data_IF_758762996089
#
_entry.id   IF_758762996089
#
_cell.length_a   1.000
_cell.length_b   1.000
_cell.length_c   1.000
_cell.angle_alpha   90.00
_cell.angle_beta   90.00
_cell.angle_gamma   90.00
#
_symmetry.space_group_name_H-M   'P 1'
#
loop_
_entity.id
_entity.type
_entity.pdbx_description
1 polymer ?
#
# COMPACT_ATOMS: atom_id res chain seq x y z
N UNK A 1 -19.39 -56.17 -28.89
CA UNK A 1 -18.62 -54.72 -28.98
C UNK A 1 -19.18 -53.61 -27.95
N UNK A 2 -18.46 -53.91 -26.87
CA UNK A 2 -18.80 -52.66 -26.01
C UNK A 2 -18.21 -52.74 -24.75
N UNK A 3 -17.15 -52.04 -24.49
CA UNK A 3 -16.08 -52.47 -23.16
C UNK A 3 -14.60 -52.30 -23.52
N UNK A 4 -14.12 -50.76 -23.74
CA UNK A 4 -12.78 -50.39 -23.67
C UNK A 4 -12.78 -48.98 -23.06
N UNK A 5 -13.59 -47.79 -23.41
CA UNK A 5 -13.69 -46.70 -23.01
C UNK A 5 -13.91 -46.10 -21.82
N UNK A 6 -14.07 -46.73 -20.55
CA UNK A 6 -14.50 -46.44 -19.03
C UNK A 6 -13.34 -46.88 -18.59
N UNK A 7 -12.31 -47.27 -18.63
CA UNK A 7 -11.30 -47.48 -17.92
C UNK A 7 -9.96 -45.95 -18.20
N UNK A 8 -9.87 -45.72 -18.83
CA UNK A 8 -8.95 -44.42 -19.58
C UNK A 8 -9.36 -43.50 -18.76
N UNK A 9 -10.71 -43.29 -18.89
CA UNK A 9 -11.22 -41.51 -17.80
C UNK A 9 -11.18 -41.82 -16.39
N UNK A 10 -11.17 -42.99 -16.02
CA UNK A 10 -10.70 -43.20 -14.15
C UNK A 10 -9.52 -42.89 -14.46
N UNK A 11 -7.90 -42.90 -15.11
CA UNK A 11 -6.71 -43.04 -14.84
C UNK A 11 -6.82 -41.40 -15.27
N UNK A 12 -7.10 -40.74 -15.89
CA UNK A 12 -6.94 -39.44 -16.07
C UNK A 12 -7.55 -38.19 -15.05
N UNK A 13 -8.83 -38.89 -14.69
CA UNK A 13 -9.51 -38.36 -13.55
C UNK A 13 -8.59 -38.51 -12.21
N UNK A 14 -8.04 -39.52 -11.75
CA UNK A 14 -6.91 -39.29 -10.68
C UNK A 14 -5.65 -39.02 -10.69
N UNK A 15 -4.96 -38.87 -11.75
CA UNK A 15 -4.15 -37.68 -11.88
C UNK A 15 -4.24 -36.40 -11.69
N UNK A 16 -4.75 -35.89 -12.53
CA UNK A 16 -5.69 -34.52 -12.59
C UNK A 16 -6.06 -34.31 -10.57
N UNK A 17 -6.67 -35.19 -9.69
CA UNK A 17 -6.82 -34.65 -8.45
C UNK A 17 -5.41 -34.92 -7.68
N UNK A 18 -4.72 -36.17 -8.03
CA UNK A 18 -3.37 -36.10 -7.50
C UNK A 18 -2.68 -34.73 -7.72
N UNK A 19 -2.55 -34.23 -9.12
CA UNK A 19 -1.63 -32.96 -8.99
C UNK A 19 -2.96 -31.73 -8.68
N UNK A 20 -3.84 -31.74 -8.34
CA UNK A 20 -4.58 -30.62 -7.94
C UNK A 20 -4.50 -30.60 -6.50
N UNK A 21 -4.18 -31.42 -5.56
CA UNK A 21 -4.21 -32.59 -4.21
C UNK A 21 -2.67 -31.67 -3.91
N UNK A 22 -1.58 -31.81 -4.54
CA UNK A 22 -0.43 -31.68 -4.78
C UNK A 22 -0.22 -30.35 -4.79
N UNK A 23 -0.44 -29.58 -5.37
CA UNK A 23 -0.47 -28.10 -5.66
C UNK A 23 -1.50 -27.42 -4.39
N UNK A 24 -2.22 -27.74 -3.95
CA UNK A 24 -2.89 -27.10 -3.03
C UNK A 24 -2.43 -27.43 -1.88
N UNK A 25 -1.41 -28.88 -1.49
CA UNK A 25 -1.00 -28.71 -0.22
C UNK A 25 0.09 -28.37 -0.41
N UNK A 26 0.93 -27.84 -1.37
CA UNK A 26 2.24 -27.23 -1.72
C UNK A 26 2.03 -25.43 -1.11
N UNK A 27 0.69 -24.73 -1.88
CA UNK A 27 0.59 -23.43 -1.47
C UNK A 27 0.20 -23.40 0.00
N UNK A 28 -0.92 -24.66 0.57
CA UNK A 28 -0.99 -24.68 1.98
C UNK A 28 0.00 -24.62 2.52
N UNK A 29 1.18 -25.73 2.48
CA UNK A 29 2.51 -25.08 3.29
C UNK A 29 3.07 -24.00 2.74
N UNK A 30 3.88 -23.38 1.87
CA UNK A 30 4.67 -22.50 1.72
C UNK A 30 3.40 -21.20 2.18
N UNK A 31 2.33 -21.55 2.61
CA UNK A 31 0.97 -20.04 3.29
C UNK A 31 1.83 -19.81 4.12
N UNK A 32 0.99 -21.18 5.13
CA UNK A 32 1.99 -21.41 6.59
C UNK A 32 3.26 -21.32 6.80
N UNK A 33 4.01 -21.71 6.14
CA UNK A 33 4.98 -22.02 6.19
C UNK A 33 5.93 -20.23 6.36
N UNK A 34 5.56 -19.56 5.24
CA UNK A 34 5.98 -18.08 5.00
C UNK A 34 4.99 -17.58 6.18
N UNK A 35 3.80 -17.47 6.73
CA UNK A 35 3.06 -16.68 7.67
C UNK A 35 3.75 -17.09 9.14
N UNK A 36 4.27 -18.16 9.09
CA UNK A 36 5.01 -19.06 10.41
C UNK A 36 6.26 -18.15 10.87
N UNK A 37 7.14 -18.39 9.66
CA UNK A 37 8.46 -17.39 9.64
C UNK A 37 8.47 -16.20 9.37
N UNK A 38 7.31 -15.31 8.81
CA UNK A 38 7.30 -13.97 8.47
C UNK A 38 7.11 -13.14 10.27
N UNK A 39 5.95 -13.92 10.53
CA UNK A 39 5.36 -13.89 12.13
C UNK A 39 7.04 -14.12 12.91
N UNK A 40 7.97 -14.67 12.98
CA UNK A 40 8.96 -15.08 13.82
C UNK A 40 8.69 -16.00 14.82
N UNK A 41 7.96 -16.30 14.73
CA UNK A 41 7.23 -17.63 15.69
C UNK A 41 7.95 -18.81 15.87
N UNK A 42 8.24 -19.45 14.59
CA UNK A 42 9.14 -20.63 14.98
C UNK A 42 10.42 -20.60 15.16
N UNK A 43 11.29 -19.41 14.55
CA UNK A 43 12.90 -19.67 14.57
C UNK A 43 13.46 -18.38 15.70
N UNK A 44 12.68 -17.28 15.72
CA UNK A 44 13.45 -16.00 16.45
C UNK A 44 13.87 -16.70 17.76
N UNK A 45 13.11 -17.60 18.81
CA UNK A 45 13.08 -18.07 20.45
C UNK A 45 14.60 -18.51 20.61
N UNK A 46 15.01 -18.95 19.26
CA UNK A 46 16.60 -19.71 19.05
C UNK A 46 17.58 -18.71 18.23
N UNK A 47 17.04 -18.27 17.74
CA UNK A 47 17.87 -16.79 16.75
C UNK A 47 18.53 -15.86 18.20
N UNK A 48 17.29 -15.53 18.60
CA UNK A 48 17.98 -15.05 19.81
C UNK A 48 19.15 -15.03 20.79
N UNK A 49 18.56 -16.25 20.71
CA UNK A 49 20.24 -16.91 21.58
C UNK A 49 21.45 -16.96 21.46
N UNK A 50 21.35 -17.30 19.82
CA UNK A 50 22.52 -17.50 19.01
C UNK A 50 23.10 -16.70 18.38
N UNK A 51 22.75 -15.45 18.01
CA UNK A 51 22.70 -14.80 17.14
C UNK A 51 22.78 -12.86 17.96
N UNK A 52 24.27 -12.62 18.12
CA UNK A 52 24.22 -11.12 18.59
C UNK A 52 22.92 -10.18 18.01
N UNK A 53 23.52 -9.75 16.59
CA UNK A 53 22.70 -8.89 16.09
C UNK A 53 21.11 -8.85 16.68
N UNK A 54 20.27 -10.13 16.22
CA UNK A 54 19.37 -10.45 16.38
C UNK A 54 18.61 -9.70 17.80
N UNK A 55 19.55 -10.04 18.75
CA UNK A 55 19.35 -10.11 19.83
C UNK A 55 19.46 -8.19 20.20
N UNK A 56 20.59 -7.50 19.26
CA UNK A 56 20.60 -6.16 19.23
C UNK A 56 19.15 -5.73 18.84
N UNK A 57 18.99 -6.26 17.62
CA UNK A 57 17.68 -5.14 17.17
C UNK A 57 16.37 -5.64 17.79
N UNK A 58 16.51 -6.50 18.41
CA UNK A 58 15.06 -6.50 19.47
C UNK A 58 15.23 -5.66 20.70
N UNK A 59 16.07 -5.65 20.99
CA UNK A 59 16.91 -4.56 22.14
C UNK A 59 16.85 -3.04 21.78
N UNK A 60 17.07 -3.03 20.49
CA UNK A 60 16.60 -1.50 19.33
C UNK A 60 14.98 -1.51 19.49
N UNK A 61 14.27 -2.11 19.35
CA UNK A 61 13.03 -2.16 19.15
C UNK A 61 12.07 -2.28 20.08
N UNK A 62 12.51 -2.49 21.56
CA UNK A 62 12.09 -2.42 22.64
C UNK A 62 12.33 -0.79 23.27
N UNK A 63 13.63 -0.72 23.24
CA UNK A 63 13.91 0.77 23.70
C UNK A 63 13.26 1.91 22.70
N UNK A 64 12.85 1.99 21.62
CA UNK A 64 12.39 2.41 20.45
C UNK A 64 10.88 2.55 20.84
N UNK A 65 10.08 1.74 21.00
CA UNK A 65 8.94 1.33 21.72
C UNK A 65 8.51 1.88 22.78
N UNK A 66 9.43 1.35 24.05
CA UNK A 66 9.05 2.33 25.27
C UNK A 66 9.14 3.55 25.32
N UNK A 67 9.60 4.36 24.21
CA UNK A 67 10.02 5.76 24.03
C UNK A 67 9.02 6.44 23.18
N UNK A 68 8.48 5.65 22.22
CA UNK A 68 7.30 5.85 21.23
C UNK A 68 5.82 5.57 21.96
N UNK A 69 5.99 4.85 22.87
CA UNK A 69 4.56 4.69 23.44
C UNK A 69 3.44 5.51 24.07
N UNK A 70 4.17 6.51 24.72
CA UNK A 70 3.38 7.78 25.65
C UNK A 70 2.87 8.41 24.42
N UNK A 71 4.02 8.56 23.07
CA UNK A 71 3.18 9.67 22.34
C UNK A 71 2.04 8.47 21.71
N UNK A 72 1.99 7.82 21.44
CA UNK A 72 0.90 6.86 20.00
C UNK A 72 -0.23 6.87 21.48
N UNK A 73 -0.01 6.87 22.96
CA UNK A 73 -1.28 7.13 23.64
C UNK A 73 -1.77 8.57 23.63
N UNK A 74 -1.11 9.53 23.58
CA UNK A 74 -1.06 10.73 23.66
C UNK A 74 -2.25 11.02 22.29
N UNK A 75 -1.51 10.40 21.07
CA UNK A 75 -2.12 10.85 19.69
C UNK A 75 -3.59 9.70 19.42
N UNK A 76 -3.32 8.79 20.37
CA UNK A 76 -4.87 7.76 19.83
C UNK A 76 -6.05 8.60 21.18
N UNK A 77 -5.63 8.75 22.22
CA UNK A 77 -6.61 10.24 22.89
C UNK A 77 -7.20 10.95 22.27
N UNK A 78 -6.72 11.63 21.69
CA UNK A 78 -7.28 12.43 20.55
C UNK A 78 -7.89 12.60 19.36
N UNK A 79 -7.16 11.32 18.48
CA UNK A 79 -7.50 10.66 17.64
C UNK A 79 -8.68 10.70 17.38
N UNK A 80 -9.83 11.28 16.22
CA UNK A 80 -11.16 10.66 15.49
C UNK A 80 -10.92 9.43 14.50
N UNK A 81 -11.66 8.62 15.11
CA UNK A 81 -11.25 7.12 14.59
C UNK A 81 -12.85 6.86 13.66
N UNK A 82 -12.86 6.94 12.25
CA UNK A 82 -14.08 6.81 11.53
C UNK A 82 -15.23 4.92 11.87
N UNK A 83 -16.15 5.74 11.81
CA UNK A 83 -17.01 4.82 12.72
C UNK A 83 -16.61 3.44 11.94
N UNK A 84 -16.17 3.20 10.67
CA UNK A 84 -15.89 1.87 9.80
C UNK A 84 -14.96 1.06 10.75
N UNK A 85 -14.10 2.21 10.88
CA UNK A 85 -12.84 1.21 11.70
C UNK A 85 -13.12 0.72 12.93
N UNK A 86 -14.08 1.81 14.03
CA UNK A 86 -14.62 1.26 15.05
C UNK A 86 -14.96 -0.43 14.90
N UNK A 87 -15.79 -0.46 14.08
CA UNK A 87 -16.66 -1.64 14.11
C UNK A 87 -16.15 -2.76 13.76
N UNK A 88 -15.08 -2.17 12.34
CA UNK A 88 -13.90 -3.56 12.00
C UNK A 88 -12.91 -3.78 12.74
N UNK A 89 -12.85 -3.09 14.00
CA UNK A 89 -12.17 -3.51 14.84
C UNK A 89 -12.65 -4.11 16.37
N UNK A 90 -14.02 -4.24 16.47
CA UNK A 90 -14.87 -4.93 17.81
C UNK A 90 -14.40 -6.00 18.03
N UNK A 91 -13.77 -7.03 17.20
CA UNK A 91 -13.80 -8.33 17.09
C UNK A 91 -11.97 -8.59 17.31
N UNK A 92 -11.54 -7.51 17.66
CA UNK A 92 -9.93 -7.58 18.37
C UNK A 92 -10.03 -7.88 19.75
N UNK A 93 -8.67 -9.17 20.02
CA UNK A 93 -8.50 -9.77 21.43
C UNK A 93 -7.24 -9.87 21.71
N UNK A 94 -7.06 -10.11 22.82
CA UNK A 94 -5.49 -9.85 23.49
C UNK A 94 -5.41 -11.36 22.93
N UNK A 95 -5.70 -12.30 22.06
CA UNK A 95 -4.86 -13.29 21.75
C UNK A 95 -4.41 -13.26 20.29
N UNK A 96 -4.68 -12.10 19.66
CA UNK A 96 -4.26 -11.62 18.70
C UNK A 96 -2.29 -11.28 18.52
N UNK A 97 -1.90 -11.86 18.21
CA UNK A 97 -0.26 -12.25 18.59
C UNK A 97 0.46 -11.43 17.61
N UNK A 98 -0.36 -11.20 16.37
CA UNK A 98 0.36 -9.86 15.11
C UNK A 98 0.06 -9.55 14.40
N UNK A 99 0.45 -8.55 13.61
CA UNK A 99 -0.31 -7.47 12.97
C UNK A 99 -0.92 -8.22 11.88
N UNK A 100 -0.56 -9.40 11.43
CA UNK A 100 -1.55 -10.30 10.26
C UNK A 100 -2.68 -10.50 11.05
N UNK A 101 -2.88 -10.91 12.08
CA UNK A 101 -4.03 -11.60 13.10
C UNK A 101 -4.72 -10.41 12.65
N UNK A 102 -4.61 -9.26 13.02
CA UNK A 102 -5.22 -8.24 13.32
C UNK A 102 -5.91 -7.55 11.76
N UNK A 103 -5.19 -7.41 10.85
CA UNK A 103 -5.39 -7.40 8.93
C UNK A 103 -6.45 -8.24 9.05
N UNK A 104 -6.22 -9.81 9.24
CA UNK A 104 -7.43 -10.62 9.07
C UNK A 104 -8.55 -10.29 9.25
N UNK A 105 -8.79 -9.86 10.73
CA UNK A 105 -10.19 -9.69 11.39
C UNK A 105 -10.71 -8.51 10.56
N UNK A 106 -9.52 -7.44 10.79
CA UNK A 106 -10.31 -6.26 9.84
C UNK A 106 -11.00 -6.65 8.53
N UNK A 107 -10.63 -7.41 7.32
CA UNK A 107 -10.62 -7.44 6.16
C UNK A 107 -11.89 -8.61 6.61
N UNK A 108 -12.44 -9.51 7.36
CA UNK A 108 -13.05 -10.17 7.64
C UNK A 108 -14.72 -9.22 8.36
N UNK A 109 -14.03 -8.37 8.96
CA UNK A 109 -15.41 -7.27 9.57
C UNK A 109 -15.78 -6.55 8.63
N UNK A 110 -14.80 -5.97 7.64
CA UNK A 110 -15.16 -5.38 6.18
C UNK A 110 -16.06 -6.10 5.39
N UNK A 111 -15.96 -7.27 4.93
CA UNK A 111 -16.49 -8.04 4.24
C UNK A 111 -18.25 -7.94 5.02
N UNK A 112 -18.53 -8.49 6.35
CA UNK A 112 -19.43 -8.47 6.80
C UNK A 112 -19.92 -7.04 7.12
N UNK A 113 -19.41 -5.84 7.42
CA UNK A 113 -20.32 -4.55 6.57
C UNK A 113 -20.63 -4.19 5.44
N UNK A 114 -19.75 -5.01 4.41
CA UNK A 114 -20.11 -4.82 3.12
C UNK A 114 -21.44 -5.27 2.88
N UNK A 115 -21.87 -6.79 2.63
CA UNK A 115 -22.78 -7.55 2.93
C UNK A 115 -23.78 -7.24 3.95
N UNK A 116 -23.84 -6.35 4.72
CA UNK A 116 -24.99 -6.42 6.29
C UNK A 116 -25.17 -5.04 5.64
N UNK A 117 -24.34 -3.81 5.37
CA UNK A 117 -24.74 -2.58 5.19
C UNK A 117 -24.56 -1.92 3.85
N UNK A 118 -23.92 -2.15 3.10
CA UNK A 118 -23.63 -2.10 2.18
C UNK A 118 -22.38 -0.92 2.08
N UNK A 119 -21.58 -0.93 3.33
CA UNK A 119 -20.41 -0.12 3.62
C UNK A 119 -19.13 -0.40 2.71
N UNK A 120 -18.47 0.03 1.31
CA UNK A 120 -17.54 -0.20 0.94
C UNK A 120 -16.16 1.14 0.89
N UNK A 121 -15.97 1.22 2.43
CA UNK A 121 -15.15 2.00 2.32
C UNK A 121 -13.67 1.31 2.69
N UNK A 122 -13.34 0.24 2.27
CA UNK A 122 -12.15 -0.60 2.17
C UNK A 122 -11.88 -0.03 0.55
N UNK A 123 -12.41 0.81 -0.48
CA UNK A 123 -12.01 1.14 -1.52
C UNK A 123 -11.11 2.45 -1.69
N UNK A 124 -10.48 2.87 0.00
CA UNK A 124 -9.77 3.41 0.11
C UNK A 124 -8.43 3.21 -0.38
N UNK A 125 -8.15 2.00 -0.20
CA UNK A 125 -7.14 0.67 -0.48
C UNK A 125 -7.56 0.55 -2.08
N UNK A 126 -8.39 -0.46 -1.92
CA UNK A 126 -8.60 -1.46 -2.94
C UNK A 126 -9.36 -0.59 -4.35
N UNK A 127 -9.68 0.15 -4.42
CA UNK A 127 -9.31 0.79 -5.73
C UNK A 127 -8.83 2.12 -5.40
N UNK A 128 -7.70 2.00 -6.87
CA UNK A 128 -6.78 2.83 -7.07
C UNK A 128 -7.33 4.19 -7.44
N UNK A 129 -8.22 4.53 -8.06
CA UNK A 129 -8.94 5.54 -8.79
C UNK A 129 -9.52 5.88 -7.70
N UNK A 130 -10.92 5.56 -6.67
CA UNK A 130 -11.32 6.29 -5.69
C UNK A 130 -10.14 6.93 -4.53
N UNK A 131 -8.83 5.59 -4.52
CA UNK A 131 -7.60 6.20 -3.51
C UNK A 131 -7.07 7.20 -3.86
N UNK A 132 -6.76 7.95 -5.17
CA UNK A 132 -5.94 8.80 -5.90
C UNK A 132 -7.42 9.62 -5.84
N UNK A 133 -8.22 9.79 -6.41
CA UNK A 133 -9.20 11.03 -5.68
C UNK A 133 -9.71 11.61 -4.39
N UNK A 134 -9.34 10.66 -3.48
CA UNK A 134 -9.54 11.25 -2.64
C UNK A 134 -7.99 12.07 -2.16
N UNK A 135 -6.87 11.41 -2.64
CA UNK A 135 -5.82 12.63 -2.30
C UNK A 135 -5.53 13.80 -2.72
N UNK A 136 -6.19 13.75 -4.21
CA UNK A 136 -6.01 14.94 -4.73
C UNK A 136 -6.91 15.69 -4.43
N UNK A 137 -8.46 15.28 -3.99
CA UNK A 137 -9.54 15.84 -3.54
C UNK A 137 -8.83 16.78 -2.07
N UNK A 138 -8.56 16.09 -1.40
CA UNK A 138 -7.62 16.73 0.27
C UNK A 138 -6.18 17.76 -0.16
N UNK A 139 -5.96 17.80 -1.36
CA UNK A 139 -4.67 18.40 -1.36
C UNK A 139 -3.24 17.74 -0.79
N UNK A 140 -3.03 16.22 -1.46
CA UNK A 140 -2.34 15.75 -0.49
C UNK A 140 -1.44 15.67 -2.46
N UNK A 141 -0.26 15.68 -2.23
CA UNK A 141 0.92 15.68 -3.38
C UNK A 141 0.65 14.22 -3.80
N UNK A 142 0.01 13.72 -5.18
CA UNK A 142 0.56 12.92 -5.95
C UNK A 142 1.27 13.15 -7.11
N UNK A 143 1.60 11.84 -8.23
CA UNK A 143 2.10 12.21 -9.58
C UNK A 143 0.68 12.20 -9.69
N UNK A 144 0.62 13.73 -11.06
CA UNK A 144 -0.64 13.69 -11.86
C UNK A 144 -1.19 12.54 -12.68
N UNK A 145 -2.48 12.81 -11.86
CA UNK A 145 -3.59 12.12 -12.91
C UNK A 145 -3.97 12.84 -13.85
N UNK A 146 -4.05 11.82 -15.21
CA UNK A 146 -3.91 12.86 -16.62
C UNK A 146 -5.39 12.65 -17.24
N UNK A 147 -5.78 11.34 -16.94
CA UNK A 147 -7.36 11.04 -17.49
C UNK A 147 -7.63 9.41 -17.03
N UNK A 148 -8.93 9.18 -16.62
CA UNK A 148 -9.58 8.09 -16.11
C UNK A 148 -10.31 7.61 -17.29
N UNK A 149 -10.78 6.40 -17.42
CA UNK A 149 -12.03 6.03 -17.62
C UNK A 149 -12.48 5.01 -17.07
N UNK A 150 -13.74 5.08 -17.40
CA UNK A 150 -14.49 3.65 -16.67
C UNK A 150 -15.22 2.66 -17.61
N UNK A 151 -14.76 2.88 -18.90
CA UNK A 151 -15.42 2.48 -20.05
C UNK A 151 -14.34 1.47 -20.79
N UNK A 152 -14.32 -0.08 -21.01
CA UNK A 152 -13.07 -0.60 -21.75
C UNK A 152 -12.88 0.02 -23.31
N UNK A 153 -14.21 0.16 -24.12
CA UNK A 153 -14.61 0.34 -25.52
C UNK A 153 -13.73 2.06 -25.58
N UNK A 154 -14.03 2.76 -24.58
CA UNK A 154 -13.52 4.37 -24.56
C UNK A 154 -12.09 4.21 -24.62
N UNK A 155 -11.19 3.62 -23.36
CA UNK A 155 -10.47 3.23 -23.26
C UNK A 155 -9.56 2.96 -24.38
N UNK A 156 -10.02 1.34 -25.06
CA UNK A 156 -9.17 0.84 -26.69
C UNK A 156 -9.31 1.90 -27.73
N UNK A 157 -10.77 2.42 -28.19
CA UNK A 157 -10.82 3.62 -28.63
C UNK A 157 -9.58 4.79 -29.22
N UNK A 158 -9.73 5.01 -27.60
CA UNK A 158 -8.71 6.54 -26.88
C UNK A 158 -6.95 5.81 -27.34
N UNK A 159 -6.30 4.58 -27.30
CA UNK A 159 -5.47 4.30 -27.10
C UNK A 159 -4.56 4.18 -28.76
N UNK A 160 -5.64 3.63 -29.68
CA UNK A 160 -6.07 3.56 -30.80
C UNK A 160 -5.56 4.90 -31.56
N UNK A 161 -6.39 5.48 -31.14
CA UNK A 161 -6.88 6.94 -31.77
C UNK A 161 -5.55 7.94 -31.50
N UNK A 162 -4.86 7.66 -30.71
CA UNK A 162 -3.74 8.57 -29.81
C UNK A 162 -4.51 9.73 -29.15
N UNK A 163 -5.49 9.60 -28.40
CA UNK A 163 -6.26 10.86 -27.74
C UNK A 163 -6.04 10.46 -26.02
N UNK A 164 -6.26 8.98 -26.18
CA UNK A 164 -5.02 9.02 -24.65
C UNK A 164 -4.36 9.59 -24.23
N UNK A 165 -3.24 10.23 -24.87
CA UNK A 165 -1.96 10.46 -24.58
C UNK A 165 -1.87 12.04 -25.12
N UNK A 166 -3.12 12.29 -25.63
CA UNK A 166 -2.60 13.78 -26.34
C UNK A 166 -2.59 14.91 -25.64
N UNK A 167 -2.43 14.81 -24.62
CA UNK A 167 -1.87 16.09 -23.52
C UNK A 167 -0.95 15.89 -22.84
N UNK A 168 -0.36 14.48 -23.28
CA UNK A 168 0.67 14.31 -22.48
C UNK A 168 2.26 15.21 -22.64
N UNK A 169 2.46 16.03 -21.86
CA UNK A 169 3.83 16.92 -21.82
C UNK A 169 5.33 16.12 -21.00
N UNK A 170 4.57 15.69 -20.09
CA UNK A 170 6.54 14.26 -19.96
C UNK A 170 6.01 12.95 -19.49
N UNK A 171 7.14 12.28 -19.78
CA UNK A 171 7.22 10.88 -20.08
C UNK A 171 8.44 10.33 -19.11
N UNK A 172 8.16 8.97 -18.75
CA UNK A 172 7.06 8.29 -18.85
C UNK A 172 5.75 8.10 -18.59
N UNK A 173 4.81 8.02 -19.07
CA UNK A 173 3.18 7.89 -18.08
C UNK A 173 3.22 6.30 -17.56
N UNK A 174 2.58 6.09 -17.13
CA UNK A 174 1.85 4.71 -16.64
C UNK A 174 0.05 4.39 -16.63
N UNK A 175 -0.02 3.51 -17.13
CA UNK A 175 -1.74 3.21 -17.22
C UNK A 175 -1.49 1.93 -15.93
N UNK A 176 -2.72 2.56 -14.99
CA UNK A 176 -2.91 1.77 -13.99
C UNK A 176 -4.47 1.36 -13.96
N UNK A 177 -4.36 -0.04 -13.53
CA UNK A 177 -6.27 -0.71 -13.62
C UNK A 177 -6.58 -0.28 -12.50
N UNK A 178 -7.69 0.55 -12.08
CA UNK A 178 -8.22 0.82 -10.78
C UNK A 178 -8.76 -0.40 -9.56
N UNK A 179 -9.05 -1.03 -10.45
CA UNK A 179 -9.59 -2.15 -9.28
C UNK A 179 -8.60 -3.87 -9.21
N UNK A 180 -7.06 -3.06 -9.54
CA UNK A 180 -6.54 -4.49 -9.21
C UNK A 180 -5.28 -4.20 -8.60
N UNK A 181 -5.36 -3.76 -7.21
CA UNK A 181 -4.20 -3.12 -6.15
C UNK A 181 -3.07 -3.87 -5.51
N UNK A 182 -3.10 -5.57 -6.19
CA UNK A 182 -1.61 -6.49 -6.26
C UNK A 182 -1.01 -6.37 -6.90
N UNK A 183 0.49 -6.23 -6.43
CA UNK A 183 1.75 -5.92 -7.41
C UNK A 183 1.87 -7.27 -8.31
N UNK A 184 0.86 -8.59 -8.16
CA UNK A 184 1.33 -9.99 -8.77
C UNK A 184 0.28 -9.73 -10.13
N UNK A 185 -0.83 -8.98 -10.05
CA UNK A 185 -1.67 -9.06 -11.25
C UNK A 185 -1.15 -8.02 -12.52
N UNK A 186 0.32 -7.40 -12.35
CA UNK A 186 1.05 -6.31 -13.10
C UNK A 186 0.55 -5.63 -14.15
N UNK A 187 -0.85 -4.76 -12.86
CA UNK A 187 -1.66 -4.51 -13.04
C UNK A 187 -1.61 -2.52 -13.81
N UNK A 188 0.43 -2.23 -13.87
CA UNK A 188 0.76 -0.72 -14.03
C UNK A 188 1.13 -1.25 -15.28
N UNK A 189 1.33 -0.59 -16.23
CA UNK A 189 1.94 -0.61 -17.41
C UNK A 189 2.87 0.68 -18.01
N UNK A 190 4.38 0.95 -17.81
CA UNK A 190 5.04 1.91 -18.34
C UNK A 190 5.06 2.26 -19.88
N UNK A 191 4.42 3.36 -19.93
CA UNK A 191 4.46 4.05 -21.32
C UNK A 191 5.37 5.00 -21.94
N UNK A 192 6.44 4.30 -22.24
CA UNK A 192 8.02 5.40 -22.43
C UNK A 192 7.91 6.55 -23.35
N UNK A 193 6.96 6.82 -24.24
CA UNK A 193 6.65 7.89 -24.98
C UNK A 193 5.49 7.55 -25.88
N UNK A 194 4.65 8.63 -26.43
CA UNK A 194 3.31 8.15 -27.57
C UNK A 194 3.95 7.34 -28.62
N UNK A 195 5.46 7.62 -29.29
CA UNK A 195 6.04 6.94 -30.35
C UNK A 195 5.97 5.50 -29.68
N UNK A 196 6.07 4.69 -28.81
CA UNK A 196 6.37 3.58 -27.98
C UNK A 196 4.62 3.47 -28.04
N UNK A 197 3.78 4.03 -28.06
CA UNK A 197 2.88 3.52 -27.80
C UNK A 197 1.78 2.93 -29.07
N UNK A 198 2.21 4.02 -30.38
CA UNK A 198 1.83 3.61 -31.42
C UNK A 198 2.38 3.17 -32.26
N UNK A 199 3.35 2.33 -31.61
CA UNK A 199 4.17 1.22 -31.87
C UNK A 199 3.70 -0.26 -31.61
N UNK A 200 3.44 0.35 -30.08
CA UNK A 200 2.71 -1.23 -29.40
C UNK A 200 1.45 -1.29 -29.28
N UNK A 201 0.28 -0.64 -29.83
CA UNK A 201 -0.65 -0.15 -29.59
C UNK A 201 -1.66 -1.37 -29.15
N UNK A 202 -1.24 -2.48 -29.71
CA UNK A 202 -2.24 -3.42 -30.32
C UNK A 202 -1.67 -4.41 -28.95
N UNK A 203 -0.40 -5.01 -28.26
CA UNK A 203 0.04 -5.63 -27.36
C UNK A 203 -0.75 -5.06 -26.19
N UNK A 204 -0.96 -3.19 -25.82
CA UNK A 204 -1.81 -2.37 -25.15
C UNK A 204 -2.90 -3.20 -24.69
N UNK A 205 -3.61 -3.15 -25.88
CA UNK A 205 -4.76 -3.46 -26.15
C UNK A 205 -4.89 -4.56 -25.57
N UNK A 206 -4.02 -5.93 -26.08
CA UNK A 206 -4.74 -7.22 -25.60
C UNK A 206 -4.21 -7.01 -23.75
N UNK A 207 -3.07 -6.64 -23.62
CA UNK A 207 -3.34 -6.60 -21.96
C UNK A 207 -4.04 -5.94 -21.24
N UNK A 208 -4.84 -4.86 -21.71
CA UNK A 208 -6.28 -4.33 -21.44
C UNK A 208 -7.75 -5.52 -21.45
N UNK A 209 -7.57 -6.28 -22.73
CA UNK A 209 -8.66 -6.94 -22.39
C UNK A 209 -8.26 -8.25 -21.47
N UNK A 210 -6.96 -8.47 -21.31
CA UNK A 210 -6.61 -9.71 -19.95
C UNK A 210 -7.22 -8.95 -18.78
N UNK A 211 -6.94 -7.86 -18.34
CA UNK A 211 -6.74 -7.24 -17.39
C UNK A 211 -8.19 -6.47 -16.64
N UNK A 212 -8.89 -6.09 -17.62
CA UNK A 212 -10.09 -5.38 -17.43
C UNK A 212 -10.97 -6.27 -17.16
N UNK A 213 -11.23 -7.46 -16.77
CA UNK A 213 -12.37 -8.91 -16.67
C UNK A 213 -11.26 -9.40 -15.41
N UNK A 214 -9.81 -9.15 -15.01
CA UNK A 214 -9.31 -9.47 -13.50
C UNK A 214 -10.16 -9.34 -12.53
N UNK A 215 -9.78 -9.86 -11.68
CA UNK A 215 -10.14 -9.98 -9.94
C UNK A 215 -8.94 -10.36 -9.67
N UNK A 216 -8.83 -9.13 -8.72
CA UNK A 216 -7.59 -9.41 -8.04
C UNK A 216 -7.65 -10.38 -7.08
N UNK A 217 -6.48 -11.55 -6.87
CA UNK A 217 -6.59 -12.68 -6.32
C UNK A 217 -5.54 -12.97 -5.10
N UNK A 218 -5.37 -12.71 -4.08
CA UNK A 218 -4.56 -12.60 -2.65
C UNK A 218 -3.31 -13.74 -2.38
N UNK A 219 -3.42 -14.84 -3.21
CA UNK A 219 -3.29 -16.55 -3.27
C UNK A 219 -2.25 -16.58 -2.14
N UNK A 220 -1.46 -15.92 -1.66
CA UNK A 220 -0.07 -16.02 -1.01
C UNK A 220 -0.37 -15.53 0.48
N UNK A 221 -1.68 -14.91 0.82
CA UNK A 221 -1.74 -14.33 1.86
C UNK A 221 -2.95 -15.26 3.12
N UNK A 222 -3.07 -14.88 3.93
CA UNK A 222 -3.60 -15.56 4.90
C UNK A 222 -5.01 -15.52 5.42
N UNK A 223 -5.40 -14.19 5.30
CA UNK A 223 -6.93 -13.41 4.78
C UNK A 223 -7.52 -13.40 3.06
N UNK A 224 -6.54 -14.14 2.48
CA UNK A 224 -7.23 -14.27 0.95
C UNK A 224 -8.64 -14.43 0.60
N UNK A 225 -9.43 -14.92 1.23
CA UNK A 225 -10.54 -15.07 1.17
C UNK A 225 -11.37 -13.79 1.43
N UNK A 226 -10.77 -13.46 2.33
CA UNK A 226 -11.99 -11.79 2.97
C UNK A 226 -11.20 -11.15 1.30
N UNK A 227 -10.07 -10.73 1.78
CA UNK A 227 -9.56 -9.91 0.60
C UNK A 227 -10.38 -10.05 -1.15
N UNK A 228 -9.75 -11.26 -1.26
CA UNK A 228 -11.35 -11.63 -2.48
C UNK A 228 -12.38 -11.46 -2.60
N UNK A 229 -13.25 -11.61 -1.01
CA UNK A 229 -14.53 -11.41 -1.15
C UNK A 229 -14.76 -9.78 -1.12
N UNK A 230 -13.92 -8.71 -1.26
CA UNK A 230 -13.89 -7.19 -0.92
C UNK A 230 -13.66 -6.77 -2.73
N UNK A 231 -12.43 -7.64 -3.48
CA UNK A 231 -11.96 -7.25 -4.66
C UNK A 231 -12.86 -7.43 -5.52
N UNK A 232 -13.44 -8.48 -5.87
CA UNK A 232 -14.59 -8.98 -6.35
C UNK A 232 -15.66 -8.48 -6.44
N UNK A 233 -16.38 -7.25 -5.97
CA UNK A 233 -17.29 -6.10 -5.87
C UNK A 233 -16.67 -4.73 -6.49
N UNK A 234 -15.37 -4.77 -6.99
CA UNK A 234 -15.05 -3.38 -7.77
C UNK A 234 -15.15 -3.52 -8.76
N UNK A 235 -15.66 -1.95 -9.85
CA UNK A 235 -15.78 -1.91 -11.06
C UNK A 235 -14.64 -1.28 -11.44
N UNK A 236 -14.44 -2.27 -12.80
CA UNK A 236 -13.13 -2.24 -13.87
C UNK A 236 -13.23 -0.47 -13.59
N UNK A 237 -11.57 0.03 -14.06
CA UNK A 237 -11.30 0.82 -14.72
C UNK A 237 -9.58 1.24 -14.47
N UNK A 238 -9.97 2.66 -15.63
CA UNK A 238 -8.06 2.53 -16.27
C UNK A 238 -7.70 4.17 -15.75
N UNK A 239 -6.63 4.86 -15.27
CA UNK A 239 -5.97 5.83 -15.32
C UNK A 239 -4.61 6.01 -15.77
N UNK A 240 -4.79 7.39 -16.37
CA UNK A 240 -2.94 7.59 -16.69
C UNK A 240 -2.47 8.68 -16.10
N UNK A 241 -1.66 8.18 -15.15
CA UNK A 241 -0.74 8.81 -14.02
C UNK A 241 0.80 9.40 -15.05
N UNK A 242 1.20 10.47 -14.70
CA UNK A 242 2.33 11.43 -15.04
C UNK A 242 3.42 10.53 -13.90
N UNK A 243 4.97 10.89 -14.53
CA UNK A 243 5.53 10.32 -13.70
C UNK A 243 5.69 10.69 -12.64
N UNK A 244 6.53 10.20 -11.60
CA UNK A 244 7.24 10.68 -10.55
C UNK A 244 8.43 10.85 -10.57
N UNK A 245 8.99 11.74 -9.62
CA UNK A 245 10.66 11.68 -9.83
C UNK A 245 11.44 11.14 -9.41
N UNK A 246 12.83 10.91 -10.41
CA UNK A 246 13.59 9.69 -10.35
C UNK A 246 15.00 10.18 -9.41
N UNK A 247 15.45 9.35 -8.74
CA UNK A 247 17.13 9.81 -8.47
C UNK A 247 17.81 8.78 -9.21
N UNK A 248 18.84 9.06 -9.56
CA UNK A 248 20.37 8.34 -9.96
C UNK A 248 21.41 8.29 -9.05
N UNK A 249 21.48 7.00 -9.00
CA UNK A 249 22.74 6.28 -7.85
C UNK A 249 23.71 6.67 -9.14
N UNK A 250 24.45 7.64 -8.16
CA UNK A 250 25.56 8.00 -8.53
C UNK A 250 26.66 7.26 -8.80
N UNK A 251 27.04 5.98 -7.99
CA UNK A 251 27.97 4.69 -8.05
C UNK A 251 27.69 4.08 -9.69
N UNK A 252 26.31 4.04 -9.75
CA UNK A 252 26.03 2.37 -10.89
C UNK A 252 25.64 3.45 -12.13
N UNK A 253 24.98 4.94 -11.86
CA UNK A 253 24.46 5.71 -13.15
C UNK A 253 23.10 5.22 -13.38
N UNK A 254 22.38 4.56 -12.68
CA UNK A 254 21.14 4.36 -12.69
C UNK A 254 19.74 4.91 -12.21
N UNK A 255 19.13 4.98 -12.99
CA UNK A 255 18.13 5.99 -12.41
C UNK A 255 16.70 4.90 -11.56
N UNK A 256 16.54 5.37 -10.90
CA UNK A 256 15.15 4.52 -9.55
C UNK A 256 14.22 5.84 -9.10
N UNK A 257 13.19 5.26 -8.98
CA UNK A 257 11.83 5.44 -8.41
C UNK A 257 12.24 4.68 -6.95
N UNK A 258 12.39 6.29 -5.98
CA UNK A 258 12.55 5.73 -4.78
C UNK A 258 11.27 5.71 -3.97
N UNK A 259 10.85 4.43 -3.35
CA UNK A 259 10.12 4.73 -2.44
C UNK A 259 9.94 4.39 -1.08
N UNK A 260 9.44 4.96 0.24
CA UNK A 260 9.23 5.24 1.07
C UNK A 260 8.09 4.70 1.82
N UNK A 261 7.88 3.52 2.22
CA UNK A 261 6.41 2.93 3.03
C UNK A 261 6.53 3.60 4.58
N UNK A 262 5.84 4.26 4.89
CA UNK A 262 5.49 4.56 6.21
C UNK A 262 4.02 4.39 6.61
N UNK A 263 4.49 3.44 8.37
CA UNK A 263 3.54 3.11 8.77
C UNK A 263 2.89 3.91 10.15
N UNK A 264 1.09 4.25 9.51
CA UNK A 264 0.85 5.20 10.29
C UNK A 264 -0.15 4.48 11.39
N UNK A 265 -0.08 4.92 12.43
CA UNK A 265 -0.69 4.16 13.60
C UNK A 265 -1.54 5.49 14.46
N UNK A 266 -2.88 5.45 14.51
CA UNK A 266 -3.54 6.39 15.69
C UNK A 266 -2.98 8.37 14.79
N UNK A 267 -2.73 8.20 13.15
CA UNK A 267 -2.68 9.71 13.08
C UNK A 267 -1.18 10.03 13.23
N UNK A 268 -0.12 8.89 13.51
CA UNK A 268 1.16 9.22 14.25
C UNK A 268 2.01 8.18 13.73
N UNK A 269 3.13 8.28 12.47
CA UNK A 269 4.05 7.45 12.04
C UNK A 269 5.04 6.75 13.18
N UNK A 270 5.22 5.83 13.03
CA UNK A 270 6.03 4.75 13.66
C UNK A 270 7.02 4.40 13.51
N UNK A 271 7.11 3.69 12.15
CA UNK A 271 8.28 2.94 11.30
C UNK A 271 8.29 3.40 9.84
N UNK A 272 9.23 3.12 8.64
CA UNK A 272 9.13 3.20 7.58
C UNK A 272 10.37 2.43 6.82
N UNK A 273 10.15 1.84 5.87
CA UNK A 273 10.85 0.82 4.95
C UNK A 273 11.53 1.58 3.89
N UNK A 274 12.55 2.04 3.22
CA UNK A 274 12.81 2.08 1.76
C UNK A 274 12.76 0.82 1.19
N UNK A 275 12.09 1.10 -0.07
CA UNK A 275 11.70 -0.27 -1.08
C UNK A 275 12.90 -0.65 -1.72
N UNK A 276 13.39 -1.88 -1.76
CA UNK A 276 15.00 -1.98 -1.84
C UNK A 276 15.37 -2.22 -3.57
N UNK A 277 14.20 -1.72 -5.00
CA UNK A 277 14.49 -1.61 -6.54
C UNK A 277 15.39 -0.64 -6.63
N UNK A 278 15.68 0.60 -5.77
CA UNK A 278 16.60 1.34 -5.81
C UNK A 278 17.99 1.65 -4.94
N UNK A 279 17.86 0.42 -4.00
CA UNK A 279 18.61 0.35 -3.01
C UNK A 279 19.76 -0.93 -3.20
N UNK A 280 19.92 -1.57 -4.74
CA UNK A 280 21.35 -2.64 -4.00
C UNK A 280 20.91 -3.65 -4.12
N UNK A 281 19.26 -3.85 -3.26
CA UNK A 281 18.42 -5.04 -2.88
C UNK A 281 18.57 -5.11 -0.92
N UNK A 282 18.85 -3.78 -0.51
CA UNK A 282 19.03 -3.87 0.76
C UNK A 282 17.56 -2.84 1.16
N UNK A 283 17.22 -3.29 2.56
CA UNK A 283 15.72 -2.93 2.67
C UNK A 283 16.44 -1.90 4.34
N UNK A 284 16.56 -0.63 4.28
CA UNK A 284 16.48 0.24 5.24
C UNK A 284 15.34 0.15 6.27
N UNK A 285 14.95 -0.45 7.17
CA UNK A 285 14.10 0.02 8.17
C UNK A 285 14.37 1.43 9.11
N UNK A 286 13.34 2.37 9.25
CA UNK A 286 13.68 3.68 9.56
C UNK A 286 13.05 3.80 10.70
N UNK A 287 13.50 4.40 11.56
CA UNK A 287 12.80 4.97 13.59
C UNK A 287 13.35 6.33 13.12
N UNK A 288 12.55 6.75 14.20
CA UNK A 288 13.13 8.17 15.30
C UNK A 288 13.33 8.29 16.44
N UNK A 289 13.75 7.52 17.18
CA UNK A 289 14.66 7.47 18.46
C UNK A 289 15.27 8.89 18.83
N UNK A 290 14.45 9.23 19.85
CA UNK A 290 14.87 10.85 20.53
C UNK A 290 14.38 12.09 19.06
N UNK A 291 13.53 12.01 18.61
CA UNK A 291 13.42 12.98 17.51
C UNK A 291 14.56 12.61 16.07
N UNK A 292 15.30 11.69 16.43
CA UNK A 292 16.10 11.93 15.18
C UNK A 292 15.77 10.54 14.52
N UNK A 293 16.11 10.56 13.17
CA UNK A 293 16.06 9.54 11.90
C UNK A 293 17.35 8.40 12.38
N UNK A 294 17.18 7.12 12.29
CA UNK A 294 17.95 6.07 12.58
C UNK A 294 17.43 5.15 11.24
N UNK A 295 18.43 4.60 10.85
CA UNK A 295 17.73 3.15 10.45
C UNK A 295 18.72 1.86 10.25
N UNK A 296 18.59 0.64 9.99
CA UNK A 296 18.33 -0.36 11.14
C UNK A 296 18.34 -0.80 9.00
N UNK A 297 19.51 -1.72 9.11
CA UNK A 297 19.77 -2.21 7.84
C UNK A 297 19.20 -3.73 7.61
N UNK A 298 18.68 -3.92 6.65
CA UNK A 298 19.02 -6.00 6.34
C UNK A 298 19.54 -5.62 4.91
N UNK A 299 19.86 -6.83 4.54
CA UNK A 299 20.86 -7.24 3.68
C UNK A 299 19.63 -7.76 2.14
N UNK A 300 19.29 -8.43 2.80
CA UNK A 300 17.67 -9.40 1.86
C UNK A 300 16.50 -9.60 2.75
N UNK A 301 15.40 -10.21 1.99
CA UNK A 301 14.08 -10.35 2.62
C UNK A 301 14.57 -11.46 3.47
N UNK A 302 15.85 -12.44 3.70
CA UNK A 302 16.17 -13.39 4.90
C UNK A 302 16.65 -12.63 5.96
N UNK A 303 17.39 -11.95 5.88
CA UNK A 303 17.89 -10.90 7.00
C UNK A 303 16.88 -10.58 7.44
N UNK A 304 15.38 -9.48 6.51
CA UNK A 304 14.59 -9.50 7.92
C UNK A 304 13.82 -10.28 8.27
N UNK A 305 13.22 -11.31 7.59
CA UNK A 305 12.69 -12.07 8.52
C UNK A 305 12.98 -13.28 10.03
N UNK A 306 14.68 -12.83 9.51
CA UNK A 306 15.42 -13.35 11.05
C UNK A 306 15.85 -12.45 11.86
N UNK A 307 14.98 -11.43 11.43
CA UNK A 307 15.96 -10.07 12.27
C UNK A 307 17.64 -9.98 12.09
N UNK A 308 18.50 -10.57 11.39
CA UNK A 308 19.80 -10.19 11.63
C UNK A 308 19.87 -8.80 10.74
N UNK A 309 19.85 -7.43 11.74
CA UNK A 309 20.04 -6.36 10.94
C UNK A 309 20.93 -5.41 11.56
N UNK A 310 21.44 -4.69 10.72
CA UNK A 310 23.05 -4.04 11.14
C UNK A 310 22.43 -1.99 10.85
N UNK A 311 23.18 -1.42 12.27
CA UNK A 311 23.35 0.14 11.78
C UNK A 311 23.75 0.75 10.53
N UNK A 312 23.15 1.58 10.10
CA UNK A 312 23.35 1.73 8.53
C UNK A 312 24.28 2.49 8.75
N UNK A 313 25.66 1.93 7.69
CA UNK A 313 26.45 2.51 7.15
C UNK A 313 26.93 4.25 6.73
N UNK A 314 27.63 4.96 7.41
CA UNK A 314 28.23 6.45 7.34
C UNK A 314 28.20 6.52 6.13
N UNK A 315 28.54 5.93 4.82
CA UNK A 315 29.32 5.86 3.93
C UNK A 315 27.99 5.43 2.61
N UNK A 316 26.78 5.12 2.74
CA UNK A 316 26.08 4.32 2.05
C UNK A 316 25.20 5.49 0.76
N UNK A 317 25.70 5.24 -0.64
CA UNK A 317 25.09 6.19 -1.17
C UNK A 317 23.62 6.77 -0.81
N UNK A 318 22.42 5.92 -0.60
CA UNK A 318 21.47 6.20 0.13
C UNK A 318 21.31 6.97 1.10
N UNK A 319 22.34 7.08 1.90
CA UNK A 319 22.47 8.50 3.00
C UNK A 319 21.83 9.97 2.55
N UNK A 320 21.98 10.20 1.41
CA UNK A 320 20.53 11.12 0.97
C UNK A 320 19.55 11.60 1.14
N UNK A 321 18.74 10.23 1.74
CA UNK A 321 17.14 10.22 1.70
C UNK A 321 17.42 11.03 3.23
N UNK A 322 18.56 10.79 4.27
CA UNK A 322 18.55 11.41 5.92
C UNK A 322 19.39 12.49 5.83
N UNK A 323 20.16 13.04 5.29
CA UNK A 323 21.03 14.14 5.25
C UNK A 323 20.22 15.66 4.36
N UNK A 324 19.09 15.00 3.11
CA UNK A 324 18.55 16.03 2.95
C UNK A 324 17.07 16.29 3.18
N UNK A 325 16.84 15.45 4.23
CA UNK A 325 15.64 15.88 5.06
C UNK A 325 14.17 15.10 4.68
N UNK A 326 14.40 13.85 3.40
CA UNK A 326 12.62 13.73 3.15
C UNK A 326 11.93 12.88 3.89
N UNK A 327 12.50 12.15 4.77
CA UNK A 327 11.69 11.62 5.83
C UNK A 327 11.12 12.13 6.39
N UNK A 328 11.13 13.65 6.73
CA UNK A 328 10.59 14.58 7.74
C UNK A 328 9.38 14.64 6.55
N UNK A 329 9.64 15.36 5.54
CA UNK A 329 8.44 15.19 4.78
C UNK A 329 7.46 14.16 4.35
N UNK A 330 8.26 12.92 3.74
CA UNK A 330 7.05 11.79 4.51
C UNK A 330 6.47 11.46 5.44
N UNK A 331 6.95 11.63 6.27
CA UNK A 331 6.64 11.27 7.92
C UNK A 331 5.32 12.29 8.22
N UNK A 332 5.20 13.14 7.29
CA UNK A 332 4.30 14.29 7.80
C UNK A 332 3.23 14.25 7.03
N UNK A 333 3.50 13.83 5.67
CA UNK A 333 2.34 13.43 4.80
C UNK A 333 1.64 12.44 4.76
N UNK A 334 2.42 11.23 5.50
CA UNK A 334 2.01 10.15 5.79
C UNK A 334 0.69 10.40 6.88
N UNK A 335 1.66 10.60 8.55
CA UNK A 335 0.51 11.57 8.93
C UNK A 335 -0.63 12.03 8.58
N UNK A 336 -0.42 13.26 8.00
CA UNK A 336 -1.76 13.86 7.26
C UNK A 336 -2.57 12.76 6.62
N UNK A 337 -2.55 12.00 5.71
CA UNK A 337 -3.45 11.10 4.67
C UNK A 337 -3.88 10.66 6.36
N UNK A 338 -3.41 9.68 7.01
CA UNK A 338 -3.65 8.87 8.02
C UNK A 338 -4.84 9.51 8.44
N UNK A 339 -4.42 10.64 9.09
CA UNK A 339 -5.59 11.93 10.01
C UNK A 339 -6.45 11.92 8.96
N UNK A 340 -6.27 12.41 7.92
CA UNK A 340 -7.75 13.00 6.84
C UNK A 340 -8.33 11.63 6.32
N UNK A 341 -7.90 10.17 6.11
CA UNK A 341 -8.62 8.89 6.12
C UNK A 341 -9.30 8.86 7.52
N UNK A 342 -9.30 9.30 8.54
CA UNK A 342 -9.36 8.80 10.20
C UNK A 342 -9.11 7.16 10.46
N UNK A 343 -8.28 6.88 9.82
CA UNK A 343 -7.90 5.29 10.15
C UNK A 343 -7.05 5.26 11.49
N UNK A 344 -7.20 4.36 12.11
CA UNK A 344 -6.59 3.80 13.07
C UNK A 344 -5.12 3.25 13.11
N UNK A 345 -4.72 2.32 11.97
CA UNK A 345 -3.41 1.69 11.17
C UNK A 345 -3.59 2.00 9.51
N UNK A 346 -2.78 3.14 9.20
CA UNK A 346 -2.44 2.64 7.12
C UNK A 346 -1.07 2.87 7.16
N UNK A 347 -0.74 2.41 6.42
CA UNK A 347 0.47 2.19 5.50
C UNK A 347 0.41 3.29 4.50
N UNK A 348 1.48 4.29 4.00
CA UNK A 348 1.36 5.44 3.09
C UNK A 348 2.95 4.99 2.20
N UNK A 349 2.49 4.72 0.77
CA UNK A 349 3.36 4.76 0.09
C UNK A 349 4.15 5.96 -0.44
N UNK A 350 5.18 6.53 -0.62
CA UNK A 350 5.62 7.94 -0.92
C UNK A 350 6.62 8.00 -1.27
N UNK A 351 6.84 8.59 -2.94
CA UNK A 351 8.03 8.81 -3.47
C UNK A 351 8.76 10.03 -2.85
N UNK A 352 10.22 9.55 -3.08
CA UNK A 352 10.94 10.48 -2.77
C UNK A 352 12.32 10.94 -3.63
N UNK A 353 12.77 11.96 -3.76
CA UNK A 353 13.26 12.24 -5.10
C UNK A 353 14.57 12.91 -5.13
N UNK A 354 16.23 12.86 -5.22
CA UNK A 354 16.93 12.93 -4.84
C UNK A 354 17.32 14.68 -4.86
N UNK A 355 17.52 15.67 -4.29
CA UNK A 355 17.90 17.18 -4.23
C UNK A 355 16.27 17.94 -4.38
N UNK A 356 15.30 17.08 -4.00
CA UNK A 356 13.73 17.77 -3.74
C UNK A 356 13.24 17.18 -2.50
N UNK A 357 13.49 16.97 -1.31
CA UNK A 357 13.22 17.11 -0.30
C UNK A 357 11.76 17.35 0.37
N UNK A 358 11.30 17.85 0.02
CA UNK A 358 9.85 18.87 -0.03
C UNK A 358 8.75 18.38 -1.17
N UNK A 359 9.40 17.88 -1.82
CA UNK A 359 8.46 17.19 -3.08
C UNK A 359 7.83 16.07 -2.85
N UNK A 360 8.03 15.36 -1.49
CA UNK A 360 7.41 14.13 -1.57
C UNK A 360 5.72 13.82 -2.42
N UNK A 361 5.58 12.74 -2.81
CA UNK A 361 4.13 12.34 -3.12
C UNK A 361 3.58 10.99 -2.84
N UNK A 362 2.43 10.97 -2.70
CA UNK A 362 1.93 9.69 -2.23
C UNK A 362 1.78 8.88 -3.59
N UNK A 363 2.30 7.57 -3.65
CA UNK A 363 1.81 6.51 -4.72
C UNK A 363 0.69 5.70 -4.17
N UNK A 364 0.59 5.39 -3.23
CA UNK A 364 -0.15 4.28 -3.26
C UNK A 364 -0.55 4.18 -1.23
N UNK A 365 -2.09 3.63 -0.76
CA UNK A 365 -1.68 3.17 0.70
C UNK A 365 -2.24 1.85 0.62
N UNK A 366 -2.44 1.63 2.27
CA UNK A 366 -2.45 -0.22 2.41
C UNK A 366 -3.15 -0.15 4.12
N UNK A 367 -4.28 -0.45 3.63
CA UNK A 367 -4.65 -1.12 5.49
C UNK A 367 -5.38 -2.69 5.54
N UNK A 368 -4.40 -3.57 4.54
CA UNK A 368 -4.90 -4.41 4.73
C UNK A 368 -3.31 -5.24 3.87
N UNK A 369 -2.41 -4.66 3.58
CA UNK A 369 -0.76 -5.06 3.00
C UNK A 369 0.19 -4.83 4.23
N UNK A 370 1.07 -5.53 4.93
CA UNK A 370 1.71 -5.12 6.04
C UNK A 370 3.34 -5.62 4.94
N UNK A 371 4.48 -5.30 5.79
CA UNK A 371 5.68 -5.56 5.23
C UNK A 371 6.44 -6.47 6.43
N UNK A 372 7.08 -7.32 6.07
CA UNK A 372 8.11 -7.90 7.64
C UNK A 372 8.25 -6.83 7.95
N UNK A 373 8.38 -6.11 9.48
CA UNK A 373 8.87 -4.93 9.86
C UNK A 373 9.97 -5.49 11.40
N UNK A 374 10.77 -6.48 10.41
CA UNK A 374 11.65 -7.25 11.77
C UNK A 374 11.08 -7.08 12.73
N UNK A 375 12.38 -6.78 13.95
CA UNK A 375 12.20 -6.86 15.18
C UNK A 375 10.85 -5.84 15.68
N UNK A 376 10.33 -5.06 15.01
CA UNK A 376 9.05 -4.00 15.17
C UNK A 376 7.67 -4.71 15.25
N UNK A 377 7.78 -5.59 14.39
CA UNK A 377 6.15 -6.07 14.24
C UNK A 377 5.16 -6.35 15.26
N UNK A 378 5.84 -7.19 16.19
CA UNK A 378 5.37 -7.48 17.68
C UNK A 378 4.93 -6.07 18.42
N UNK A 379 5.66 -4.96 18.12
CA UNK A 379 5.25 -3.49 18.43
C UNK A 379 4.50 -2.68 18.00
N UNK A 380 4.36 -2.87 16.51
CA UNK A 380 3.20 -1.97 15.68
C UNK A 380 2.31 -2.88 16.28
N UNK A 381 1.59 -4.14 16.45
CA UNK A 381 0.83 -4.75 16.71
C UNK A 381 0.10 -4.21 18.13
N UNK A 382 1.35 -4.33 18.97
CA UNK A 382 0.85 -3.85 20.44
C UNK A 382 0.21 -2.28 20.43
N UNK A 383 1.04 -1.36 19.51
CA UNK A 383 0.39 -0.01 19.40
C UNK A 383 -0.92 0.45 18.79
N UNK A 384 -1.10 -0.82 17.73
CA UNK A 384 -2.24 -0.74 17.22
C UNK A 384 -3.50 -1.56 17.85
N UNK A 385 -2.67 -2.67 18.69
CA UNK A 385 -4.35 -3.09 19.54
C UNK A 385 -4.56 -2.26 20.62
N UNK A 386 -3.50 -1.86 21.60
CA UNK A 386 -4.04 -1.42 22.77
C UNK A 386 -4.86 -0.22 22.85
N UNK A 387 -4.99 0.99 22.01
CA UNK A 387 -6.10 1.65 22.15
C UNK A 387 -7.35 1.56 21.83
N UNK A 388 -7.97 0.42 20.96
CA UNK A 388 -8.98 -0.50 20.96
C UNK A 388 -9.46 -1.17 21.72
N UNK A 389 -8.51 -1.65 22.65
CA UNK A 389 -8.52 -2.32 23.89
C UNK A 389 -8.64 -1.29 24.84
N UNK A 390 -8.78 -0.04 25.21
CA UNK A 390 -8.72 0.74 26.13
C UNK A 390 -9.49 1.87 25.37
N UNK A 391 -9.86 1.98 24.55
CA UNK A 391 -10.66 2.98 24.08
C UNK A 391 -10.30 4.38 24.14
N UNK A 392 -8.96 4.32 23.68
CA UNK A 392 -8.38 5.45 23.44
C UNK A 392 -8.49 6.20 22.39
N UNK A 393 -9.82 6.28 22.14
CA UNK A 393 -10.41 7.69 20.75
C UNK A 393 -11.49 8.03 21.14
N UNK A 394 -11.83 9.10 19.75
CA UNK A 394 -12.69 9.76 19.76
C UNK A 394 -13.77 8.87 18.73
N UNK A 395 -15.03 8.12 18.72
CA UNK A 395 -15.38 7.44 17.41
C UNK A 395 -16.33 8.56 16.71
N UNK A 396 -16.33 8.66 15.66
CA UNK A 396 -17.46 9.55 14.51
C UNK A 396 -17.95 8.89 13.70
N UNK A 397 -18.67 9.71 13.20
CA UNK A 397 -19.69 8.84 12.00
C UNK A 397 -19.97 10.70 11.51
N UNK A 398 -19.78 10.38 10.01
CA UNK A 398 -20.52 11.71 9.01
C UNK A 398 -20.98 11.11 7.89
N UNK A 399 -21.57 9.85 7.71
CA UNK A 399 -22.40 9.13 6.56
C UNK A 399 -21.51 8.80 5.57
N UNK A 400 -20.03 9.70 5.39
CA UNK A 400 -19.47 9.25 4.12
C UNK A 400 -18.75 8.17 4.14
N UNK A 401 -18.55 7.32 3.03
CA UNK A 401 -17.55 6.07 3.07
C UNK A 401 -15.80 7.52 2.99
N UNK A 402 -14.88 6.56 3.68
CA UNK A 402 -13.51 6.76 4.17
C UNK A 402 -13.32 8.15 2.88
N UNK A 403 -13.30 7.39 1.47
CA UNK A 403 -12.57 7.65 0.23
C UNK A 403 -13.69 9.59 -0.53
N UNK A 404 -14.54 9.68 0.25
CA UNK A 404 -15.22 10.48 0.12
C UNK A 404 -15.35 11.89 1.03
N UNK A 405 -14.00 11.67 2.37
CA UNK A 405 -13.93 12.39 3.33
C UNK A 405 -12.95 13.74 2.49
N UNK A 406 -13.22 14.46 3.26
CA UNK A 406 -12.41 15.84 3.26
C UNK A 406 -11.94 15.84 4.57
N UNK A 407 -10.59 17.22 4.36
CA UNK A 407 -10.51 17.58 5.87
C UNK A 407 -11.93 18.69 6.46
N UNK A 408 -12.75 19.00 5.92
CA UNK A 408 -13.96 19.88 6.71
C UNK A 408 -15.32 18.66 6.93
N UNK A 409 -15.11 17.59 6.91
CA UNK A 409 -15.54 16.40 7.20
C UNK A 409 -15.37 15.84 8.24
N UNK A 410 -13.71 15.28 9.12
CA UNK A 410 -13.56 15.15 9.56
C UNK A 410 -12.93 15.54 10.58
N UNK A 411 -13.08 15.45 12.20
CA UNK A 411 -13.03 16.34 13.53
C UNK A 411 -11.72 16.35 13.51
N UNK A 412 -11.25 17.81 13.66
CA UNK A 412 -9.72 18.27 14.25
C UNK A 412 -8.86 17.94 12.70
N UNK A 413 -9.34 17.63 11.69
CA UNK A 413 -8.51 17.77 10.73
C UNK A 413 -8.20 19.08 9.94
N UNK A 414 -7.18 20.50 10.60
CA UNK A 414 -7.26 21.30 9.72
C UNK A 414 -6.26 21.59 9.32
N UNK A 415 -6.69 21.81 7.41
CA UNK A 415 -5.71 22.16 6.61
C UNK A 415 -4.80 23.06 7.67
N UNK A 416 -3.44 22.88 8.08
CA UNK A 416 -2.90 23.72 8.33
C UNK A 416 -2.27 24.68 6.84
N UNK A 417 -2.88 25.85 6.83
CA UNK A 417 -2.86 26.52 5.89
C UNK A 417 -1.13 26.95 4.63
N UNK A 418 -0.21 25.94 5.68
CA UNK A 418 1.13 26.92 5.03
C UNK A 418 2.11 26.02 3.60
N UNK A 419 1.28 25.03 2.78
CA UNK A 419 1.28 24.57 1.90
C UNK A 419 0.51 24.30 0.33
N UNK A 420 -0.45 24.34 1.09
CA UNK A 420 -1.97 25.01 -0.15
C UNK A 420 -1.87 25.69 -0.88
N UNK A 421 -0.91 26.42 -0.97
CA UNK A 421 -1.16 27.77 -2.05
C UNK A 421 -0.28 27.83 -3.37
N UNK A 422 0.52 26.70 -3.50
CA UNK A 422 1.13 26.20 -4.54
C UNK A 422 1.23 25.22 -5.11
N UNK A 423 -0.13 23.77 -5.27
CA UNK A 423 -0.71 23.32 -5.95
C UNK A 423 -1.11 24.10 -7.82
N UNK A 424 -0.30 23.87 -8.84
CA UNK A 424 -0.50 24.68 -9.80
C UNK A 424 -2.38 24.88 -10.51
N UNK A 425 -2.73 25.59 -10.89
CA UNK A 425 -3.83 25.98 -10.97
C UNK A 425 -4.03 24.80 -12.11
N UNK A 426 -3.06 24.58 -12.92
CA UNK A 426 -3.39 23.37 -14.10
C UNK A 426 -4.26 22.76 -13.33
N UNK A 427 -4.28 22.25 -12.08
CA UNK A 427 -4.87 20.78 -12.29
C UNK A 427 -6.44 20.99 -11.09
N UNK A 428 -7.15 22.44 -10.72
CA UNK A 428 -7.82 22.46 -10.74
C UNK A 428 -8.60 23.17 -12.06
N UNK A 429 -7.89 23.59 -12.91
CA UNK A 429 -8.45 24.15 -14.41
C UNK A 429 -8.75 22.63 -14.95
N UNK A 430 -8.29 21.34 -15.01
CA UNK A 430 -8.18 19.94 -15.42
C UNK A 430 -9.33 19.63 -14.73
N UNK A 431 -9.93 19.83 -13.84
CA UNK A 431 -10.56 19.42 -13.21
C UNK A 431 -12.25 19.49 -13.13
N UNK A 432 -11.89 20.85 -13.51
CA UNK A 432 -13.16 21.90 -14.19
C UNK A 432 -13.59 21.45 -15.62
N UNK A 433 -12.32 21.52 -16.55
CA UNK A 433 -12.87 21.11 -17.74
C UNK A 433 -13.31 19.61 -17.51
N UNK A 434 -13.32 18.70 -17.67
CA UNK A 434 -13.70 17.38 -17.48
C UNK A 434 -15.39 17.59 -16.88
N UNK A 435 -15.35 18.53 -15.77
CA UNK A 435 -17.33 18.64 -15.46
C UNK A 435 -17.82 19.86 -16.61
N UNK A 436 -17.06 20.37 -17.34
CA UNK A 436 -17.95 21.04 -18.28
C UNK A 436 -18.00 20.45 -19.50
N UNK A 437 -17.25 19.19 -20.06
CA UNK A 437 -17.96 18.44 -20.85
C UNK A 437 -19.44 17.52 -20.67
N UNK A 438 -19.16 17.09 -19.51
CA UNK A 438 -20.26 16.45 -19.02
C UNK A 438 -21.99 16.92 -18.95
N UNK A 439 -21.64 17.94 -19.28
CA UNK A 439 -23.06 18.95 -19.32
C UNK A 439 -24.03 19.03 -20.80
N UNK A 440 -23.47 19.11 -21.90
CA UNK A 440 -23.38 19.53 -23.41
C UNK A 440 -24.20 18.64 -24.19
N UNK A 441 -24.75 17.39 -23.55
CA UNK A 441 -25.49 16.24 -23.76
C UNK A 441 -26.55 15.85 -22.93
N UNK A 442 -27.44 17.09 -23.30
CA UNK A 442 -29.17 16.94 -22.47
C UNK A 442 -29.82 17.69 -23.10
#
# INVERSE_FOLDING_TARGET
MKSSSSCAIASVALVFGVLLFSRSLAAFFTQRWTYGVENGALLQPVLVRLDPHVAAARKRAAVYYDEQRPHFEAAAKRFHLHAHFVETAANFSGRDTSYYDLVEKRLRAMVTLLRTQGRDDFKIEKDKCAMTNFFVNNGLPVPPVLRNWSAKDDFIADLRSGAAVANVRKWPVFIKFCHLTQGSAHSVRPVPSAKWLRDNVNDVVDWVHRLWNLHANDWTRPWFDASNALTNVMTPGVFLQGPAGVSTNHETGRSYVVECKVEVLWGRAYVAIVFPEGLDHVEPLITRPNGNFSAEVYRDYFDLITLHSQPMAPDVWYKWIFDEGHLDCAWRLAERAAVLMAIDQVRIDIFITRGKPRECMINEDSISSGHPYGAHGAYLTKIWYEPHKRKWYKPFDNGLPVYEQTAATVPGARLTDSATARQPQAAKEAARAVAKEGVKEG
#
